data_IF_382720441366
#
_entry.id   IF_382720441366
#
_cell.length_a   1.000
_cell.length_b   1.000
_cell.length_c   1.000
_cell.angle_alpha   90.00
_cell.angle_beta   90.00
_cell.angle_gamma   90.00
#
_symmetry.space_group_name_H-M   'P 1'
#
loop_
_entity.id
_entity.type
_entity.pdbx_description
1 polymer ?
#
# COMPACT_ATOMS: atom_id res chain seq x y z
N UNK A 1 13.13 -1.58 1.16
CA UNK A 1 12.16 -0.09 0.66
C UNK A 1 11.68 0.06 -0.88
N UNK A 2 10.58 0.69 -0.81
CA UNK A 2 9.60 0.01 -2.11
C UNK A 2 10.32 0.13 -3.29
N UNK A 3 10.94 0.84 -4.00
CA UNK A 3 11.62 1.21 -5.13
C UNK A 3 13.32 0.60 -5.17
N UNK A 4 13.96 0.08 -3.90
CA UNK A 4 14.67 -0.72 -3.62
C UNK A 4 14.24 -2.03 -4.38
N UNK A 5 12.87 -2.91 -3.56
CA UNK A 5 12.94 -3.90 -3.95
C UNK A 5 12.17 -4.11 -5.42
N UNK A 6 11.47 -3.41 -6.07
CA UNK A 6 10.96 -3.37 -7.05
C UNK A 6 12.79 -3.32 -8.15
N UNK A 7 13.98 -2.64 -7.74
CA UNK A 7 14.98 -2.81 -8.56
C UNK A 7 15.59 -4.62 -8.49
N UNK A 8 15.41 -4.92 -7.23
CA UNK A 8 16.71 -6.21 -6.33
C UNK A 8 15.65 -7.20 -7.35
N UNK A 9 14.54 -7.02 -7.19
CA UNK A 9 13.54 -8.40 -7.84
C UNK A 9 13.27 -8.27 -9.28
N UNK A 10 14.01 -6.93 -10.22
CA UNK A 10 14.30 -7.17 -11.83
C UNK A 10 12.74 -6.64 -12.54
N UNK A 11 11.99 -6.13 -11.83
CA UNK A 11 10.81 -5.61 -12.23
C UNK A 11 11.34 -4.68 -13.63
N UNK A 12 10.55 -4.81 -14.29
CA UNK A 12 10.83 -4.37 -16.23
C UNK A 12 10.02 -2.84 -16.57
N UNK A 13 9.00 -2.50 -15.34
CA UNK A 13 8.04 -1.37 -15.68
C UNK A 13 8.72 -0.40 -14.71
N UNK A 14 8.63 1.05 -15.75
CA UNK A 14 9.44 2.10 -15.39
C UNK A 14 8.71 2.31 -14.13
N UNK A 15 9.58 3.14 -13.44
CA UNK A 15 9.00 3.22 -11.72
C UNK A 15 9.02 4.71 -11.64
N UNK A 16 7.78 5.15 -11.53
CA UNK A 16 7.44 6.70 -11.33
C UNK A 16 6.42 7.11 -10.05
N UNK A 17 7.22 7.88 -9.32
CA UNK A 17 7.36 8.67 -8.07
C UNK A 17 6.26 9.79 -8.45
N UNK A 18 5.09 10.44 -8.24
CA UNK A 18 4.27 11.61 -8.14
C UNK A 18 4.99 11.89 -6.74
N UNK A 19 4.72 13.51 -6.61
CA UNK A 19 5.37 14.06 -5.32
C UNK A 19 5.20 15.80 -5.04
N UNK A 20 5.41 16.32 -3.95
CA UNK A 20 4.22 17.40 -3.86
C UNK A 20 5.90 18.13 -4.67
N UNK A 21 4.86 19.46 -5.38
CA UNK A 21 6.12 20.45 -6.68
C UNK A 21 7.65 21.13 -4.95
N UNK A 22 6.72 21.29 -3.89
CA UNK A 22 7.46 22.09 -3.29
C UNK A 22 8.50 21.40 -2.13
N UNK A 23 9.08 20.10 -2.58
CA UNK A 23 9.71 19.49 -2.30
C UNK A 23 10.92 19.57 -3.39
N UNK A 24 12.06 20.82 -2.85
CA UNK A 24 13.05 21.29 -3.73
C UNK A 24 13.91 19.42 -3.51
N UNK A 25 14.22 19.34 -4.83
CA UNK A 25 15.49 18.67 -5.38
C UNK A 25 16.96 18.39 -5.35
N UNK A 26 17.02 19.91 -5.46
CA UNK A 26 18.80 20.47 -4.74
C UNK A 26 18.48 21.22 -3.24
N UNK A 27 17.52 20.59 -2.66
CA UNK A 27 17.47 21.35 -1.44
C UNK A 27 18.77 20.17 -0.79
N UNK A 28 18.70 20.79 1.15
CA UNK A 28 19.45 19.38 1.85
C UNK A 28 18.55 18.93 2.46
N UNK A 29 17.14 19.00 2.36
CA UNK A 29 16.11 18.71 3.17
C UNK A 29 16.35 17.02 2.88
N UNK A 30 15.46 16.23 3.93
CA UNK A 30 15.46 14.30 4.05
C UNK A 30 14.59 14.27 2.89
N UNK A 31 13.53 15.39 2.28
CA UNK A 31 12.57 14.65 1.42
C UNK A 31 13.34 15.26 -0.15
N UNK A 32 14.93 16.14 -0.56
CA UNK A 32 14.87 16.24 -1.44
C UNK A 32 16.01 15.00 -1.96
N UNK A 33 17.07 14.52 -0.81
CA UNK A 33 17.89 13.55 -0.79
C UNK A 33 16.96 12.14 -1.15
N UNK A 34 16.19 12.17 -0.79
CA UNK A 34 15.57 10.46 -0.91
C UNK A 34 14.98 10.74 -2.12
N UNK A 35 14.19 11.83 -2.84
CA UNK A 35 13.60 11.88 -4.31
C UNK A 35 14.98 11.81 -5.08
N UNK A 36 16.19 12.27 -4.85
CA UNK A 36 17.20 12.43 -5.63
C UNK A 36 17.82 10.80 -5.58
N UNK A 37 17.80 10.11 -4.55
CA UNK A 37 18.37 8.61 -4.13
C UNK A 37 17.31 7.74 -4.84
N UNK A 38 16.07 8.04 -5.69
CA UNK A 38 15.08 7.45 -6.07
C UNK A 38 15.24 7.61 -7.68
N UNK A 39 15.48 8.87 -7.77
CA UNK A 39 16.09 9.14 -9.53
C UNK A 39 17.22 8.31 -9.53
N UNK A 40 18.61 8.72 -9.01
CA UNK A 40 19.76 8.38 -9.79
C UNK A 40 20.20 6.77 -9.20
N UNK A 41 19.36 5.87 -8.28
CA UNK A 41 19.76 4.79 -8.13
C UNK A 41 18.88 3.71 -8.49
N UNK A 42 17.50 4.29 -7.96
CA UNK A 42 16.51 3.52 -8.57
C UNK A 42 15.94 3.96 -9.78
N UNK A 43 15.87 4.38 -10.79
CA UNK A 43 15.70 5.32 -11.94
C UNK A 43 14.85 5.64 -11.92
N UNK A 44 14.06 6.28 -10.89
CA UNK A 44 12.00 6.81 -10.81
C UNK A 44 12.60 7.54 -11.43
N UNK A 45 10.79 7.97 -12.23
CA UNK A 45 10.69 8.91 -13.03
C UNK A 45 9.68 9.99 -12.16
N UNK A 46 10.79 10.97 -11.40
CA UNK A 46 10.03 12.10 -10.82
C UNK A 46 9.08 13.04 -11.50
N UNK A 47 7.30 13.24 -11.16
CA UNK A 47 6.09 13.90 -11.47
C UNK A 47 6.05 14.40 -10.47
N UNK A 48 6.45 15.87 -10.18
CA UNK A 48 5.66 16.83 -9.74
C UNK A 48 4.37 17.12 -9.84
N UNK A 49 3.44 17.33 -8.64
CA UNK A 49 2.18 17.68 -8.62
C UNK A 49 2.16 18.68 -7.78
N UNK A 50 1.33 19.63 -8.46
CA UNK A 50 0.88 21.11 -7.56
C UNK A 50 -0.20 20.37 -6.06
N UNK A 51 0.15 20.23 -5.10
CA UNK A 51 -0.97 20.11 -4.41
C UNK A 51 -1.18 21.20 -3.37
N UNK A 52 -2.28 21.63 -3.54
CA UNK A 52 -2.96 22.48 -2.31
C UNK A 52 -4.25 22.26 -1.68
N UNK A 53 -4.09 22.92 -0.27
CA UNK A 53 -5.22 22.90 0.51
C UNK A 53 -6.13 23.64 -0.34
N UNK A 54 -7.63 23.08 -0.34
CA UNK A 54 -8.78 24.11 -0.71
C UNK A 54 -8.83 25.57 -0.01
N UNK A 55 -8.35 26.57 -0.34
CA UNK A 55 -8.50 27.76 -0.17
C UNK A 55 -9.41 28.50 -0.82
N UNK A 56 -10.22 29.68 -0.15
CA UNK A 56 -11.25 30.08 -1.05
C UNK A 56 -12.12 29.98 -2.38
N UNK A 57 -12.24 28.58 -2.56
CA UNK A 57 -13.60 28.42 -3.51
C UNK A 57 -12.87 27.96 -4.78
N UNK A 58 -12.01 28.16 -4.84
CA UNK A 58 -11.14 27.58 -6.19
C UNK A 58 -10.87 26.13 -6.04
N UNK A 59 -11.07 25.79 -7.00
CA UNK A 59 -11.13 23.90 -7.84
C UNK A 59 -9.82 23.39 -7.65
N UNK A 60 -8.65 23.36 -6.24
CA UNK A 60 -7.97 22.98 -6.33
C UNK A 60 -7.72 21.17 -5.91
N UNK A 61 -6.87 20.54 -6.33
CA UNK A 61 -6.77 19.55 -5.84
C UNK A 61 -6.19 18.72 -4.35
N UNK A 62 -7.54 18.32 -3.70
CA UNK A 62 -6.83 18.16 -2.41
C UNK A 62 -5.16 16.79 -1.81
N UNK A 63 -4.47 17.16 -1.29
CA UNK A 63 -3.30 16.37 -0.54
C UNK A 63 -3.81 14.53 -0.71
N UNK A 64 -4.87 14.55 0.17
CA UNK A 64 -5.75 13.29 0.38
C UNK A 64 -6.14 12.31 -0.71
N UNK A 65 -6.27 13.09 -1.64
CA UNK A 65 -7.07 12.42 -2.98
C UNK A 65 -5.80 12.13 -4.60
N UNK A 66 -4.24 12.55 -3.92
CA UNK A 66 -3.33 12.32 -4.46
C UNK A 66 -2.79 11.40 -5.22
N UNK A 67 -3.15 9.82 -4.69
CA UNK A 67 -3.00 8.76 -5.38
C UNK A 67 -3.86 8.61 -6.91
N UNK A 68 -5.08 9.38 -6.44
CA UNK A 68 -6.01 9.11 -7.80
C UNK A 68 -5.51 10.11 -9.29
N UNK A 69 -4.32 11.20 -8.89
CA UNK A 69 -4.10 11.46 -9.75
C UNK A 69 -3.14 9.87 -11.02
N UNK A 70 -3.06 9.22 -10.03
CA UNK A 70 -2.69 7.64 -11.32
C UNK A 70 -3.55 7.76 -12.36
N UNK A 71 -5.05 8.35 -12.41
CA UNK A 71 -5.54 8.23 -13.71
C UNK A 71 -5.16 8.89 -14.58
N UNK A 72 -4.77 10.36 -14.45
CA UNK A 72 -3.77 11.14 -15.31
C UNK A 72 -2.77 11.06 -16.12
N UNK A 73 -2.15 9.50 -15.84
CA UNK A 73 -0.60 8.66 -16.04
C UNK A 73 -1.45 8.70 -17.53
N UNK A 74 -1.69 9.14 -18.78
CA UNK A 74 -1.93 8.83 -19.82
C UNK A 74 -0.84 8.32 -21.08
N UNK A 75 -0.02 9.14 -19.99
CA UNK A 75 1.07 8.55 -20.91
C UNK A 75 1.99 6.53 -21.01
N UNK A 76 0.90 6.21 -20.03
CA UNK A 76 1.66 4.86 -19.46
C UNK A 76 0.47 3.80 -19.79
N UNK A 77 1.13 2.85 -20.33
CA UNK A 77 -0.11 1.48 -20.85
C UNK A 77 0.80 0.07 -19.61
N UNK A 78 0.01 -0.79 -20.01
CA UNK A 78 0.70 -1.49 -18.63
C UNK A 78 1.72 -2.68 -19.53
N UNK A 79 2.53 -3.00 -18.92
CA UNK A 79 3.58 -4.00 -18.76
C UNK A 79 3.55 -4.98 -18.98
N UNK A 80 4.33 -6.01 -19.46
CA UNK A 80 4.06 -7.80 -19.62
C UNK A 80 4.30 -8.45 -17.80
N UNK A 81 4.73 -7.45 -16.71
CA UNK A 81 4.52 -8.55 -15.44
C UNK A 81 3.23 -9.08 -15.19
N UNK A 82 3.17 -9.96 -14.63
CA UNK A 82 1.92 -10.89 -14.29
C UNK A 82 0.66 -10.32 -14.18
N UNK A 83 1.08 -9.51 -13.46
CA UNK A 83 -0.63 -8.60 -12.94
C UNK A 83 -1.10 -7.35 -13.84
N UNK A 84 0.10 -7.16 -14.66
CA UNK A 84 -0.40 -6.48 -16.00
C UNK A 84 -1.16 -7.50 -16.67
N UNK A 85 -0.94 -8.60 -16.91
CA UNK A 85 -2.19 -9.36 -17.80
C UNK A 85 -3.39 -9.52 -17.28
N UNK A 86 -3.65 -8.71 -16.27
CA UNK A 86 -5.43 -9.05 -15.92
C UNK A 86 -6.07 -8.24 -17.17
N UNK A 87 -7.64 -8.24 -17.11
CA UNK A 87 -8.23 -7.78 -18.36
C UNK A 87 -8.00 -6.30 -17.96
N UNK A 88 -8.21 -5.62 -19.20
CA UNK A 88 -8.10 -3.92 -19.62
C UNK A 88 -9.43 -3.85 -18.30
N UNK A 89 -9.21 -3.08 -17.67
CA UNK A 89 -10.48 -2.12 -16.87
C UNK A 89 -10.49 -0.58 -16.07
N UNK A 90 -10.94 -0.03 -16.19
CA UNK A 90 -10.57 1.51 -15.61
C UNK A 90 -9.67 0.94 -13.87
N UNK A 91 -10.17 0.20 -13.49
CA UNK A 91 -9.79 0.33 -12.28
C UNK A 91 -9.69 -1.30 -11.64
N UNK A 92 -8.49 -1.98 -11.23
CA UNK A 92 -8.88 -3.06 -10.35
C UNK A 92 -8.09 -2.83 -9.28
N UNK A 93 -8.61 -3.50 -8.04
CA UNK A 93 -7.90 -3.58 -6.16
C UNK A 93 -8.37 -4.65 -5.19
N UNK A 94 -7.78 -5.17 -4.76
CA UNK A 94 -7.96 -6.01 -3.53
C UNK A 94 -9.39 -5.40 -2.33
N UNK A 95 -9.86 -6.05 -2.11
CA UNK A 95 -10.67 -6.47 -0.84
C UNK A 95 -9.88 -5.88 0.19
N UNK A 96 -10.57 -4.73 1.39
CA UNK A 96 -9.71 -4.27 2.09
C UNK A 96 -10.52 -5.60 3.22
N UNK A 97 -9.81 -6.94 3.22
CA UNK A 97 -10.45 -8.02 3.81
C UNK A 97 -10.02 -7.66 5.51
N UNK A 98 -9.20 -6.86 6.34
CA UNK A 98 -9.32 -6.10 7.47
C UNK A 98 -10.70 -5.95 7.93
N UNK A 99 -11.27 -4.73 6.81
CA UNK A 99 -12.58 -4.21 7.17
C UNK A 99 -13.94 -5.35 7.49
N UNK A 100 -15.24 -4.88 7.68
CA UNK A 100 -16.00 -5.59 7.79
C UNK A 100 -16.32 -6.66 6.65
N UNK A 101 -16.71 -7.86 7.38
CA UNK A 101 -16.37 -9.28 6.03
C UNK A 101 -18.02 -8.64 5.38
N UNK A 102 -18.69 -8.14 5.83
CA UNK A 102 -20.25 -8.03 4.59
C UNK A 102 -20.21 -6.67 3.95
N UNK A 103 -19.24 -5.75 4.06
CA UNK A 103 -18.97 -4.52 3.36
C UNK A 103 -18.30 -4.84 2.22
N UNK A 104 -17.07 -5.99 2.57
CA UNK A 104 -15.96 -6.15 1.61
C UNK A 104 -15.73 -4.83 0.87
N UNK A 105 -14.99 -3.69 1.27
CA UNK A 105 -14.22 -2.39 0.69
C UNK A 105 -13.17 -3.05 -0.37
N UNK A 106 -13.26 -2.18 -1.57
CA UNK A 106 -12.10 -2.14 -2.24
C UNK A 106 -11.23 -0.99 -1.81
N UNK A 107 -9.58 -1.72 -1.61
CA UNK A 107 -8.38 -0.76 -1.09
C UNK A 107 -8.00 0.24 -1.62
N UNK A 108 -7.31 1.51 -1.28
CA UNK A 108 -6.67 2.46 -2.14
C UNK A 108 -5.20 1.76 -1.94
N UNK A 109 -4.59 0.64 -1.46
CA UNK A 109 -3.16 1.19 -0.56
C UNK A 109 -2.42 -0.29 -2.11
N UNK A 110 -2.98 -0.74 -2.90
CA UNK A 110 -2.57 -1.43 -3.80
C UNK A 110 -3.50 -1.03 -4.97
N UNK A 111 -3.25 -0.92 -6.42
CA UNK A 111 -4.33 -0.61 -7.40
C UNK A 111 -3.51 -0.84 -8.71
N UNK A 112 -4.35 -1.35 -9.44
CA UNK A 112 -4.01 -1.36 -10.86
C UNK A 112 -5.11 -0.40 -12.06
N UNK A 113 -4.75 0.55 -12.34
CA UNK A 113 -5.34 1.40 -12.93
C UNK A 113 -4.88 1.70 -14.43
N UNK A 114 -6.09 1.60 -15.55
CA UNK A 114 -6.19 2.52 -16.97
C UNK A 114 -6.11 3.67 -16.74
N UNK A 115 -4.95 4.61 -16.97
CA UNK A 115 -4.85 5.69 -16.96
C UNK A 115 -6.27 6.35 -18.04
N UNK A 116 -6.83 7.23 -18.18
CA UNK A 116 -7.24 8.31 -19.42
C UNK A 116 -8.07 9.27 -19.04
N UNK A 117 -8.34 9.98 -19.96
CA UNK A 117 -8.95 10.84 -19.84
C UNK A 117 -10.60 11.23 -19.30
N UNK A 118 -10.80 10.04 -19.79
CA UNK A 118 -12.23 10.28 -19.50
C UNK A 118 -12.50 9.69 -18.34
N UNK A 119 -11.83 8.66 -17.94
CA UNK A 119 -11.64 7.95 -16.07
C UNK A 119 -11.55 8.86 -15.19
N UNK A 120 -10.27 9.82 -15.76
CA UNK A 120 -9.63 11.38 -14.73
C UNK A 120 -10.38 12.25 -14.70
N UNK A 121 -11.47 12.60 -15.98
CA UNK A 121 -12.56 13.34 -15.17
C UNK A 121 -13.88 13.25 -14.79
N UNK A 122 -14.49 11.69 -15.13
CA UNK A 122 -15.10 11.25 -13.84
C UNK A 122 -14.84 10.63 -12.41
N UNK A 123 -13.27 10.82 -12.21
CA UNK A 123 -12.74 10.43 -10.68
C UNK A 123 -12.70 12.08 -10.29
N UNK A 124 -12.20 13.22 -10.82
CA UNK A 124 -12.47 14.32 -10.58
C UNK A 124 -13.61 14.79 -10.30
N UNK A 125 -14.47 14.93 -11.04
CA UNK A 125 -15.90 15.09 -10.75
C UNK A 125 -16.55 14.59 -9.15
N UNK A 126 -16.21 13.31 -8.99
CA UNK A 126 -16.77 12.62 -7.50
C UNK A 126 -15.96 13.05 -6.89
N UNK A 127 -14.48 13.78 -6.79
CA UNK A 127 -14.03 14.25 -5.75
C UNK A 127 -14.63 15.79 -5.74
N UNK A 128 -14.86 16.50 -6.78
CA UNK A 128 -15.58 17.77 -6.55
C UNK A 128 -16.53 17.63 -5.34
N UNK A 129 -17.76 16.74 -5.80
CA UNK A 129 -18.63 15.92 -5.21
C UNK A 129 -18.59 15.80 -3.46
N UNK A 130 -17.12 15.10 -3.46
CA UNK A 130 -16.59 15.15 -2.38
C UNK A 130 -16.97 16.21 -1.15
N UNK A 131 -17.02 15.98 -0.17
CA UNK A 131 -17.58 16.26 1.40
C UNK A 131 -15.45 16.65 1.91
N UNK A 132 -15.68 17.16 3.05
CA UNK A 132 -14.01 16.92 3.45
C UNK A 132 -13.63 16.09 4.45
N UNK A 133 -15.03 15.01 4.46
CA UNK A 133 -14.58 13.77 5.20
C UNK A 133 -14.28 12.76 4.61
N UNK A 134 -14.61 13.11 2.80
CA UNK A 134 -14.47 11.42 2.18
C UNK A 134 -12.98 11.44 2.06
N UNK A 135 -12.57 10.05 1.59
CA UNK A 135 -11.19 9.51 1.59
C UNK A 135 -10.99 9.09 0.40
N UNK A 136 -10.02 9.01 -0.32
CA UNK A 136 -8.98 8.75 -1.69
C UNK A 136 -10.36 6.70 -2.09
N UNK A 137 -10.37 6.51 -0.58
CA UNK A 137 -11.31 4.96 -0.70
C UNK A 137 -12.43 4.87 -0.71
N UNK A 138 -13.26 6.09 0.08
CA UNK A 138 -14.24 6.02 -0.50
C UNK A 138 -15.27 6.71 -1.88
N UNK A 139 -14.24 7.76 -2.65
CA UNK A 139 -14.52 7.96 -3.92
C UNK A 139 -14.46 6.48 -4.94
N UNK A 140 -13.48 5.75 -4.41
CA UNK A 140 -13.24 4.87 -5.43
C UNK A 140 -13.86 3.46 -5.29
N UNK A 141 -14.83 3.48 -3.74
CA UNK A 141 -15.51 2.53 -3.90
C UNK A 141 -16.80 3.04 -4.44
N UNK A 142 -17.34 4.53 -4.43
CA UNK A 142 -18.90 4.60 -4.74
C UNK A 142 -18.90 4.66 -6.22
N UNK A 143 -17.65 4.71 -7.17
CA UNK A 143 -17.26 4.73 -8.47
C UNK A 143 -17.36 3.70 -9.14
N UNK A 144 -16.73 2.11 -7.91
CA UNK A 144 -15.98 0.97 -8.44
C UNK A 144 -16.35 -0.48 -7.98
N UNK A 145 -17.88 -0.15 -6.57
CA UNK A 145 -17.63 -1.48 -6.06
C UNK A 145 -18.19 -2.26 -6.29
N UNK A 146 -18.96 -1.99 -7.91
CA UNK A 146 -19.85 -3.25 -8.25
C UNK A 146 -18.90 -3.46 -9.80
N UNK A 147 -18.02 -2.66 -10.28
CA UNK A 147 -17.57 -2.61 -11.66
C UNK A 147 -16.59 -3.37 -11.80
N UNK A 148 -15.35 -2.82 -10.76
CA UNK A 148 -13.63 -3.37 -10.26
C UNK A 148 -13.70 -4.58 -10.78
N UNK A 149 -12.29 -4.75 -11.53
CA UNK A 149 -11.89 -6.47 -11.02
C UNK A 149 -10.94 -6.28 -9.46
N UNK A 150 -11.65 -7.22 -8.91
CA UNK A 150 -11.14 -7.78 -7.48
C UNK A 150 -10.19 -8.73 -7.52
N UNK A 151 -8.99 -8.15 -7.33
CA UNK A 151 -7.31 -8.64 -7.07
C UNK A 151 -7.38 -9.59 -5.90
N UNK A 152 -7.07 -10.54 -6.42
CA UNK A 152 -6.81 -11.50 -4.71
C UNK A 152 -6.10 -10.86 -3.73
N UNK A 153 -6.43 -10.90 -2.55
CA UNK A 153 -5.50 -10.11 -1.70
C UNK A 153 -4.46 -11.20 -1.39
N UNK A 154 -4.33 -12.39 -1.54
CA UNK A 154 -3.29 -13.71 -1.60
C UNK A 154 -3.15 -13.81 -3.21
N UNK A 155 -1.60 -13.19 -3.31
CA UNK A 155 -0.64 -12.61 -2.71
C UNK A 155 -0.16 -11.66 -2.53
N UNK A 156 -1.11 -10.68 -2.99
CA UNK A 156 -0.76 -9.57 -3.45
C UNK A 156 -0.87 -8.07 -2.59
N UNK A 157 -1.51 -8.69 -1.35
CA UNK A 157 -1.57 -7.59 -0.01
C UNK A 157 -2.00 -8.16 0.85
N UNK A 158 -0.89 -8.41 1.58
CA UNK A 158 -0.60 -8.70 2.95
C UNK A 158 -0.20 -7.91 3.79
N UNK A 159 -1.23 -7.35 5.04
CA UNK A 159 -0.58 -6.91 6.73
C UNK A 159 0.24 -7.10 7.27
N UNK A 160 0.82 -6.45 7.50
CA UNK A 160 2.00 -6.36 8.93
C UNK A 160 1.02 -7.17 10.03
N UNK A 161 0.03 -6.33 10.38
CA UNK A 161 -0.54 -6.70 11.33
C UNK A 161 -1.46 -8.06 11.64
N UNK A 162 -1.96 -8.77 10.10
CA UNK A 162 -2.28 -9.91 10.01
C UNK A 162 -1.18 -10.60 11.22
N UNK A 163 -0.03 -10.93 11.21
CA UNK A 163 1.11 -11.60 12.10
C UNK A 163 0.53 -11.33 13.61
N UNK A 164 -0.34 -10.43 13.82
CA UNK A 164 -0.32 -10.37 15.19
C UNK A 164 -2.16 -10.51 15.80
N UNK A 165 -2.66 -10.76 14.71
CA UNK A 165 -3.73 -10.84 14.63
C UNK A 165 -4.24 -12.27 15.36
N UNK A 166 -5.65 -12.82 16.25
CA UNK A 166 -5.40 -13.96 16.76
C UNK A 166 -6.48 -14.54 15.78
N UNK A 167 -7.33 -14.07 14.69
CA UNK A 167 -8.32 -14.73 14.19
C UNK A 167 -7.83 -14.41 12.44
N UNK A 168 -7.16 -14.90 11.98
CA UNK A 168 -7.64 -15.20 9.91
C UNK A 168 -8.13 -15.23 8.98
N UNK A 169 -9.01 -16.01 9.87
CA UNK A 169 -10.41 -16.30 8.59
C UNK A 169 -10.62 -15.16 7.49
N UNK A 170 -10.85 -14.01 7.97
CA UNK A 170 -10.67 -12.64 6.80
C UNK A 170 -9.84 -12.38 5.62
N UNK A 171 -8.13 -12.77 6.72
CA UNK A 171 -7.52 -13.62 5.30
C UNK A 171 -7.50 -14.57 4.13
N UNK A 172 -7.38 -15.41 5.66
CA UNK A 172 -7.68 -16.87 4.69
C UNK A 172 -8.70 -17.03 3.53
N UNK A 173 -9.68 -16.33 3.92
CA UNK A 173 -11.23 -16.70 3.03
C UNK A 173 -11.72 -17.48 2.94
N UNK A 174 -11.28 -18.81 3.83
CA UNK A 174 -11.63 -20.01 4.04
C UNK A 174 -11.61 -20.82 5.12
N UNK A 175 -12.58 -21.51 5.28
CA UNK A 175 -12.60 -22.37 6.59
C UNK A 175 -11.62 -23.61 6.77
N UNK A 176 -11.44 -24.10 5.64
CA UNK A 176 -10.71 -25.45 6.08
C UNK A 176 -8.81 -24.32 5.17
N UNK A 177 -8.23 -23.54 5.53
CA UNK A 177 -7.19 -22.99 5.26
C UNK A 177 -6.78 -22.66 6.76
N UNK A 178 -4.98 -23.40 6.97
CA UNK A 178 -4.49 -22.70 7.85
C UNK A 178 -3.75 -21.64 8.12
N UNK A 179 -3.42 -20.88 9.00
CA UNK A 179 -2.61 -19.81 9.63
C UNK A 179 -0.68 -20.88 9.51
N UNK A 180 -0.28 -20.10 8.65
CA UNK A 180 1.38 -20.62 8.99
C UNK A 180 1.77 -19.34 8.49
N UNK A 181 2.72 -19.06 9.60
CA UNK A 181 3.60 -17.59 9.15
C UNK A 181 4.71 -17.43 8.41
N UNK A 182 5.36 -18.54 8.02
CA UNK A 182 6.39 -18.99 7.19
C UNK A 182 5.57 -19.57 5.47
N UNK A 183 4.78 -19.99 5.71
CA UNK A 183 3.97 -20.40 4.45
C UNK A 183 3.33 -18.56 3.73
N UNK A 184 2.89 -17.97 4.28
CA UNK A 184 2.21 -17.01 4.58
C UNK A 184 3.14 -15.89 3.71
N UNK A 185 3.72 -15.79 4.44
CA UNK A 185 5.10 -14.62 3.83
C UNK A 185 5.47 -15.54 2.83
N UNK A 186 6.29 -16.65 2.70
CA UNK A 186 6.93 -17.17 1.12
C UNK A 186 6.02 -17.04 0.45
N UNK A 187 4.71 -16.90 0.61
CA UNK A 187 3.63 -16.71 -0.96
C UNK A 187 3.62 -15.46 -1.29
N UNK A 188 3.79 -14.55 0.03
CA UNK A 188 3.34 -12.60 -0.35
C UNK A 188 4.44 -12.29 -1.17
N UNK A 189 3.80 -11.14 -1.98
CA UNK A 189 4.13 -10.64 -2.74
C UNK A 189 4.49 -9.07 -2.94
N UNK A 190 3.30 -8.85 -1.65
CA UNK A 190 3.19 -7.96 -1.14
C UNK A 190 3.00 -7.02 0.23
N UNK A 191 3.91 -6.82 1.35
CA UNK A 191 3.73 -6.66 2.50
C UNK A 191 3.23 -5.19 2.60
N UNK A 192 2.33 -4.55 3.67
CA UNK A 192 1.68 -3.68 4.01
C UNK A 192 1.24 -3.28 5.51
N UNK A 193 2.71 -2.33 6.09
CA UNK A 193 2.70 -2.02 7.16
C UNK A 193 1.94 -1.11 7.62
N UNK A 194 0.56 -1.88 8.29
CA UNK A 194 -0.44 -1.19 8.87
C UNK A 194 -0.58 -2.10 10.34
N UNK A 195 0.05 -1.20 11.51
CA UNK A 195 0.04 -1.79 12.67
C UNK A 195 -0.19 -0.85 14.21
N UNK A 196 -0.77 0.22 13.38
CA UNK A 196 -1.74 1.34 15.02
C UNK A 196 -1.79 0.46 15.89
N UNK A 197 -1.35 1.05 16.85
CA UNK A 197 -0.19 1.84 17.31
C UNK A 197 1.16 2.43 17.20
N UNK A 198 1.85 0.91 16.72
CA UNK A 198 3.18 1.31 15.94
C UNK A 198 3.08 2.00 14.56
N UNK A 199 4.43 3.32 15.32
CA UNK A 199 4.24 3.59 13.80
C UNK A 199 4.60 2.99 12.50
N UNK A 200 4.53 3.61 11.12
CA UNK A 200 5.19 3.39 10.37
C UNK A 200 6.78 3.32 10.39
N UNK A 201 7.14 2.25 9.93
CA UNK A 201 9.08 1.77 9.82
C UNK A 201 9.91 2.99 9.97
N UNK A 202 9.68 3.74 9.69
CA UNK A 202 10.22 5.21 8.92
C UNK A 202 10.69 5.42 9.79
N UNK A 203 10.13 5.82 11.01
CA UNK A 203 9.62 6.37 12.51
C UNK A 203 9.87 5.39 13.56
N UNK A 204 10.40 5.72 14.62
CA UNK A 204 11.38 5.23 15.60
C UNK A 204 10.39 5.39 16.94
N UNK A 205 9.49 3.59 17.05
CA UNK A 205 7.95 3.64 17.52
C UNK A 205 9.23 3.27 19.00
N UNK A 206 8.42 3.92 20.12
CA UNK A 206 8.99 3.48 21.28
C UNK A 206 9.15 2.07 21.68
N UNK A 207 10.36 1.88 22.77
CA UNK A 207 10.52 0.34 23.05
C UNK A 207 9.07 -0.21 23.47
N UNK A 208 8.72 0.62 24.77
CA UNK A 208 7.52 0.04 25.68
C UNK A 208 6.36 0.40 24.31
N UNK A 209 6.29 0.68 23.82
CA UNK A 209 4.89 0.41 22.18
C UNK A 209 5.17 -1.11 21.40
N UNK A 210 6.70 -1.60 21.23
CA UNK A 210 7.41 -2.50 20.29
C UNK A 210 6.48 -4.47 21.61
N UNK A 211 7.55 -3.97 22.60
CA UNK A 211 7.60 -5.08 23.69
C UNK A 211 6.07 -5.19 23.29
N UNK A 212 5.04 -4.10 23.92
CA UNK A 212 3.93 -4.20 24.27
C UNK A 212 2.69 -5.01 23.10
N UNK A 213 3.18 -4.56 21.89
CA UNK A 213 2.01 -4.76 20.58
C UNK A 213 2.92 -6.04 19.78
N UNK A 214 3.64 -6.30 19.98
CA UNK A 214 4.74 -7.58 18.98
C UNK A 214 3.61 -8.94 19.14
N UNK A 215 3.75 -9.68 18.42
CA UNK A 215 2.59 -10.47 18.41
C UNK A 215 3.06 -11.72 19.69
N UNK A 216 2.15 -12.52 20.44
CA UNK A 216 2.53 -13.33 21.26
C UNK A 216 3.50 -14.80 20.61
N UNK A 217 3.89 -15.48 21.30
CA UNK A 217 4.18 -16.64 21.01
C UNK A 217 3.26 -17.72 21.27
N UNK A 218 3.04 -18.52 20.50
CA UNK A 218 1.96 -19.42 20.72
C UNK A 218 2.31 -20.43 21.40
N UNK A 219 1.29 -21.37 22.38
CA UNK A 219 1.82 -22.45 22.74
C UNK A 219 1.12 -23.59 22.71
N UNK A 220 0.98 -24.70 21.86
CA UNK A 220 0.93 -25.82 21.90
C UNK A 220 0.53 -26.77 23.12
N UNK A 221 -0.76 -26.50 23.50
CA UNK A 221 -1.89 -27.60 24.58
C UNK A 221 -1.51 -28.59 25.28
N UNK A 222 -1.10 -29.33 23.73
CA UNK A 222 -0.81 -30.87 24.17
C UNK A 222 0.98 -31.02 24.30
N UNK A 223 1.42 -30.44 23.20
CA UNK A 223 3.06 -30.87 23.55
C UNK A 223 3.65 -29.66 24.36
N UNK A 224 3.39 -28.58 24.57
CA UNK A 224 4.09 -27.45 25.63
C UNK A 224 4.99 -26.54 24.69
N UNK A 225 4.76 -27.29 23.08
CA UNK A 225 5.79 -26.40 22.50
C UNK A 225 5.37 -25.11 21.68
N UNK A 226 6.35 -24.24 21.99
CA UNK A 226 6.33 -23.00 21.99
C UNK A 226 6.59 -22.36 20.45
N UNK A 227 5.78 -21.76 20.01
CA UNK A 227 5.96 -21.00 18.42
C UNK A 227 5.81 -19.46 18.69
N UNK A 228 7.29 -18.95 18.28
CA UNK A 228 7.32 -17.45 18.20
C UNK A 228 7.67 -17.27 16.76
N UNK A 229 7.20 -17.43 15.95
CA UNK A 229 7.33 -17.13 14.40
C UNK A 229 6.83 -16.14 13.99
N UNK A 230 5.08 -16.11 14.19
CA UNK A 230 4.73 -15.09 14.14
C UNK A 230 5.39 -13.46 14.94
N UNK A 231 5.90 -13.47 15.98
CA UNK A 231 6.41 -12.43 16.27
C UNK A 231 8.02 -12.50 15.75
N UNK A 232 8.89 -13.56 15.59
CA UNK A 232 10.02 -13.08 14.83
C UNK A 232 9.66 -12.76 13.58
N UNK A 233 9.13 -12.86 12.75
CA UNK A 233 8.38 -12.25 11.56
C UNK A 233 8.08 -11.11 11.50
N UNK A 234 7.15 -10.49 12.20
CA UNK A 234 6.74 -9.02 12.65
C UNK A 234 7.96 -8.35 13.13
N UNK A 235 9.11 -8.55 14.01
CA UNK A 235 10.05 -8.02 14.60
C UNK A 235 11.17 -8.34 13.32
N UNK A 236 10.96 -8.90 12.47
CA UNK A 236 11.98 -9.08 11.41
C UNK A 236 11.58 -8.00 10.57
N UNK A 237 10.29 -8.05 10.29
CA UNK A 237 9.70 -6.97 8.71
C UNK A 237 10.19 -4.99 9.59
N UNK A 238 10.53 -4.90 10.57
CA UNK A 238 10.74 -3.45 11.41
C UNK A 238 12.11 -3.40 11.25
N UNK A 239 13.61 -4.47 11.93
CA UNK A 239 14.38 -4.67 11.56
C UNK A 239 15.05 -4.80 10.17
N UNK A 240 14.50 -5.56 9.28
CA UNK A 240 14.88 -5.21 7.76
C UNK A 240 14.57 -4.03 6.96
N UNK A 241 13.54 -3.25 7.62
CA UNK A 241 13.52 -2.12 6.90
C UNK A 241 14.21 -0.95 7.68
N UNK A 242 14.55 -1.00 8.51
CA UNK A 242 15.63 -0.08 8.99
C UNK A 242 17.18 -0.16 8.83
N UNK A 243 17.20 -1.56 8.85
CA UNK A 243 18.76 -1.89 8.58
C UNK A 243 19.18 -1.66 6.53
N UNK A 244 17.98 -1.80 5.81
CA UNK A 244 17.98 -1.39 4.14
C UNK A 244 17.99 -0.14 4.07
N UNK A 245 17.42 0.77 5.01
CA UNK A 245 17.17 2.42 5.05
C UNK A 245 19.06 2.97 5.66
N UNK A 246 19.40 2.72 5.99
CA UNK A 246 20.80 2.63 6.47
C UNK A 246 21.61 2.60 5.50
N UNK A 247 21.71 1.75 4.45
CA UNK A 247 22.07 2.06 2.94
C UNK A 247 21.79 2.54 2.23
#
# INVERSE_FOLDING_TARGET
MQYESLGRLGSQAERVLLYPSHWDLEGSSTEGKLLLKAQTEYHVKLIPIEVQTRKNGDVAWPDRFIKLQAFNLTQYNRNMDEIFQLPEYPFASPRAYWLEFGKRPLTSSFMLVKPSESEFNRVWEAIQQAGNADSDTKILNDLYHDSAIVIPHRPYHLLTGEFRAKDHANYLGSPHATWDPDVILQDAKYLHFSDAPVSKPWIKTPAAVMEKTQPDCEVDTETGTVDCRARDHWLGFYKDFAERREV
#
